data_IF_112746234207
#
_entry.id   IF_112746234207
#
_cell.length_a   1.000
_cell.length_b   1.000
_cell.length_c   1.000
_cell.angle_alpha   90.00
_cell.angle_beta   90.00
_cell.angle_gamma   90.00
#
_symmetry.space_group_name_H-M   'P 1'
#
loop_
_entity.id
_entity.type
_entity.pdbx_description
1 polymer ?
#
# COMPACT_ATOMS: atom_id res chain seq x y z
N UNK A 1 -13.88 -3.15 7.36
CA UNK A 1 -13.48 -3.35 5.62
C UNK A 1 -12.84 -1.99 5.88
N UNK A 2 -12.08 -1.85 4.72
CA UNK A 2 -10.70 -0.80 4.42
C UNK A 2 -11.69 0.43 3.37
N UNK A 3 -12.21 1.60 3.73
CA UNK A 3 -12.91 2.56 2.52
C UNK A 3 -11.65 2.65 1.10
N UNK A 4 -12.59 2.86 0.17
CA UNK A 4 -11.58 2.71 -1.04
C UNK A 4 -10.86 4.53 -0.90
N UNK A 5 -11.18 5.44 -0.09
CA UNK A 5 -10.44 6.59 -0.47
C UNK A 5 -9.28 6.15 0.67
N UNK A 6 -9.33 6.09 2.01
CA UNK A 6 -8.56 5.45 3.06
C UNK A 6 -7.86 3.99 2.05
N UNK A 7 -7.74 3.06 1.28
CA UNK A 7 -6.85 2.90 0.51
C UNK A 7 -6.44 3.51 -0.09
N UNK A 8 -6.53 4.36 -1.17
CA UNK A 8 -5.68 5.41 -1.90
C UNK A 8 -4.40 5.65 -0.47
N UNK A 9 -4.92 6.74 0.12
CA UNK A 9 -3.70 6.93 1.34
C UNK A 9 -3.01 5.74 2.13
N UNK A 10 -3.57 4.80 2.23
CA UNK A 10 -2.42 3.87 2.55
C UNK A 10 -1.89 3.29 1.73
N UNK A 11 -1.75 3.25 -0.09
CA UNK A 11 -1.50 2.86 -0.68
C UNK A 11 -0.36 4.10 -0.93
N UNK A 12 -0.43 5.32 -0.52
CA UNK A 12 0.65 6.08 -1.09
C UNK A 12 2.06 6.06 0.11
N UNK A 13 1.38 5.66 1.24
CA UNK A 13 2.04 5.58 2.19
C UNK A 13 2.70 4.34 2.85
N UNK A 14 2.30 3.36 2.48
CA UNK A 14 2.76 1.96 2.41
C UNK A 14 4.51 1.71 1.53
N UNK A 15 4.46 2.44 0.43
CA UNK A 15 6.06 2.31 -0.08
C UNK A 15 7.33 2.93 1.23
N UNK A 16 6.44 4.02 1.88
CA UNK A 16 7.54 4.96 2.65
C UNK A 16 7.69 4.13 3.35
N UNK A 17 6.79 3.88 4.32
CA UNK A 17 6.99 2.56 4.85
C UNK A 17 7.91 1.79 4.94
N UNK A 18 8.09 0.45 3.87
CA UNK A 18 8.38 -0.18 3.30
C UNK A 18 9.78 -0.15 3.22
N UNK A 19 9.98 1.25 2.56
CA UNK A 19 11.39 1.73 2.18
C UNK A 19 12.02 1.69 3.86
N UNK A 20 11.61 2.70 4.69
CA UNK A 20 11.85 2.37 6.37
C UNK A 20 12.25 0.86 6.90
N UNK A 21 11.13 -0.01 6.83
CA UNK A 21 11.43 -1.52 7.28
C UNK A 21 12.38 -1.95 6.53
N UNK A 22 12.97 -1.71 5.32
CA UNK A 22 13.12 -2.79 4.57
C UNK A 22 15.12 -2.48 4.95
N UNK A 23 15.17 -0.90 4.92
CA UNK A 23 16.46 -0.17 5.29
C UNK A 23 16.54 -0.33 6.59
N UNK A 24 15.61 -0.51 7.92
CA UNK A 24 16.48 -0.86 9.15
C UNK A 24 16.58 -2.58 9.18
N UNK A 25 16.20 -3.59 8.04
CA UNK A 25 16.71 -4.77 8.13
C UNK A 25 17.83 -4.94 7.06
N UNK A 26 18.69 -4.07 6.92
CA UNK A 26 19.50 -4.15 5.82
C UNK A 26 20.20 -5.61 6.45
N UNK A 27 21.08 -5.64 7.56
CA UNK A 27 21.94 -6.81 8.24
C UNK A 27 21.35 -7.65 8.25
N UNK A 28 19.93 -8.12 7.63
CA UNK A 28 19.09 -8.91 8.17
C UNK A 28 18.62 -9.59 6.49
N UNK A 29 19.24 -10.17 5.88
CA UNK A 29 19.16 -10.86 4.07
C UNK A 29 17.46 -11.06 3.82
N UNK A 30 17.48 -12.29 4.71
CA UNK A 30 16.35 -12.99 4.75
C UNK A 30 14.70 -11.97 5.13
N UNK A 31 14.83 -11.25 6.45
CA UNK A 31 14.16 -10.58 7.00
C UNK A 31 13.70 -9.53 6.05
N UNK A 32 14.60 -8.77 5.10
CA UNK A 32 14.31 -7.50 4.05
C UNK A 32 13.31 -8.46 3.04
N UNK A 33 13.80 -9.31 2.35
CA UNK A 33 12.84 -10.00 1.48
C UNK A 33 11.42 -10.34 1.60
N UNK A 34 11.20 -10.64 2.81
CA UNK A 34 10.22 -11.18 3.83
C UNK A 34 9.41 -9.62 4.11
N UNK A 35 9.94 -8.62 4.09
CA UNK A 35 9.46 -7.33 4.30
C UNK A 35 8.81 -6.55 2.94
N UNK A 36 9.66 -7.18 1.88
CA UNK A 36 9.33 -6.62 0.68
C UNK A 36 8.60 -7.26 0.31
N UNK A 37 8.60 -8.65 0.19
CA UNK A 37 7.05 -9.24 -0.15
C UNK A 37 5.69 -9.22 0.45
N UNK A 38 6.05 -8.79 2.26
CA UNK A 38 4.71 -8.47 2.61
C UNK A 38 4.06 -7.31 2.24
N UNK A 39 4.88 -6.01 2.18
CA UNK A 39 4.53 -4.89 1.88
C UNK A 39 4.06 -5.48 0.08
N UNK A 40 5.02 -5.68 -1.16
CA UNK A 40 4.13 -6.02 -2.07
C UNK A 40 2.55 -6.63 -2.18
N UNK A 41 2.64 -7.82 -1.25
CA UNK A 41 1.20 -8.36 -1.02
C UNK A 41 0.26 -7.13 -0.53
N UNK A 42 0.92 -6.39 0.85
CA UNK A 42 -0.41 -5.17 0.93
C UNK A 42 -0.69 -4.38 -0.13
N UNK A 43 0.36 -3.69 -0.87
CA UNK A 43 0.14 -2.99 -1.68
C UNK A 43 -0.85 -3.36 -2.71
N UNK A 44 -0.49 -5.34 -3.53
CA UNK A 44 -1.82 -5.57 -4.08
C UNK A 44 -3.01 -6.02 -3.71
N UNK A 45 -3.48 -6.12 -2.40
CA UNK A 45 -4.76 -6.07 -1.38
C UNK A 45 -5.22 -4.91 -1.76
N UNK A 46 -4.20 -3.59 -1.22
CA UNK A 46 -4.94 -2.23 -1.33
C UNK A 46 -5.51 -1.53 -3.04
N UNK A 47 -4.76 -2.49 -3.82
CA UNK A 47 -5.25 -2.09 -5.47
C UNK A 47 -6.45 -2.75 -5.77
N UNK A 48 -6.62 -3.80 -5.54
CA UNK A 48 -8.08 -4.70 -5.47
C UNK A 48 -8.73 -3.92 -4.68
N UNK A 49 -9.12 -3.32 -3.95
CA UNK A 49 -9.83 -2.59 -3.33
C UNK A 49 -10.37 -1.64 -4.05
N UNK A 50 -9.29 -0.99 -4.44
CA UNK A 50 -10.21 0.59 -5.53
C UNK A 50 -10.19 -0.07 -6.95
N UNK A 51 -9.49 -1.48 -7.34
CA UNK A 51 -9.79 -1.50 -8.90
C UNK A 51 -11.48 -1.89 -8.47
N UNK A 52 -12.04 -3.05 -7.41
CA UNK A 52 -13.20 -3.34 -7.21
C UNK A 52 -14.62 -1.68 -7.79
N UNK A 53 -14.10 -1.45 -6.89
CA UNK A 53 -14.59 -0.10 -6.34
C UNK A 53 -14.96 1.11 -7.65
N UNK A 54 -13.74 0.66 -8.35
CA UNK A 54 -14.08 1.49 -9.70
C UNK A 54 -14.46 0.71 -10.99
N UNK A 55 -14.78 -0.77 -10.35
CA UNK A 55 -15.32 -1.45 -11.58
C UNK A 55 -16.78 -1.68 -11.16
N UNK A 56 -17.10 -1.24 -10.15
CA UNK A 56 -18.57 -0.68 -10.12
C UNK A 56 -18.97 0.64 -10.37
N UNK A 57 -17.84 1.85 -10.77
CA UNK A 57 -18.25 3.03 -11.14
C UNK A 57 -18.10 4.15 -9.61
N UNK A 58 -17.96 3.60 -8.53
CA UNK A 58 -17.29 4.22 -7.97
C UNK A 58 -16.19 5.35 -8.04
N UNK A 59 -15.94 6.81 -7.57
CA UNK A 59 -14.93 7.89 -7.76
C UNK A 59 -14.22 7.83 -6.63
N UNK A 60 -13.43 6.93 -6.24
CA UNK A 60 -13.00 7.04 -4.81
C UNK A 60 -12.30 8.72 -4.68
N UNK A 61 -12.49 9.86 -3.54
CA UNK A 61 -11.38 11.19 -4.28
C UNK A 61 -10.67 11.13 -2.91
N UNK A 62 -9.30 11.31 -3.17
CA UNK A 62 -8.45 11.82 -2.30
C UNK A 62 -7.76 13.00 -2.72
N UNK A 63 -7.42 14.24 -2.31
CA UNK A 63 -7.05 15.09 -2.78
C UNK A 63 -5.75 15.39 -1.67
N UNK A 64 -4.31 15.32 -2.21
CA UNK A 64 -3.03 15.00 -1.58
C UNK A 64 -3.13 16.83 -1.19
N UNK A 65 -2.55 17.76 -1.84
CA UNK A 65 -3.00 19.20 -1.50
C UNK A 65 -3.81 20.04 -2.34
N UNK A 66 -4.71 21.08 -1.34
CA UNK A 66 -5.78 22.05 -1.92
C UNK A 66 -4.68 23.17 -2.69
#
# INVERSE_FOLDING_TARGET
>A
MISPADAIILSLAAPLAATAGIALLDKRPNLREAATLLMGGALIALTVVVFLAVGEGARPGFVLMT
#
